data_IF_359668315691
#
_entry.id   IF_359668315691
#
_cell.length_a   1.000
_cell.length_b   1.000
_cell.length_c   1.000
_cell.angle_alpha   90.00
_cell.angle_beta   90.00
_cell.angle_gamma   90.00
#
_symmetry.space_group_name_H-M   'P 1'
#
loop_
_entity.id
_entity.type
_entity.pdbx_description
1 polymer ?
#
# COMPACT_ATOMS: atom_id res chain seq x y z
N UNK A 1 -35.52 -23.29 -22.55
CA UNK A 1 -34.70 -22.47 -22.75
C UNK A 1 -35.44 -21.13 -23.67
N UNK A 2 -35.26 -20.34 -22.74
CA UNK A 2 -35.50 -18.99 -22.97
C UNK A 2 -34.54 -17.78 -22.60
N UNK A 3 -34.57 -17.09 -23.64
CA UNK A 3 -33.04 -16.22 -23.98
C UNK A 3 -33.79 -15.06 -23.12
N UNK A 4 -32.38 -14.35 -22.65
CA UNK A 4 -32.65 -13.21 -21.66
C UNK A 4 -31.83 -12.61 -22.74
N UNK A 5 -32.57 -11.38 -23.09
CA UNK A 5 -32.29 -10.16 -23.64
C UNK A 5 -31.17 -8.95 -22.94
N UNK A 6 -29.57 -9.24 -23.62
CA UNK A 6 -28.79 -8.38 -23.29
C UNK A 6 -28.98 -6.99 -23.27
N UNK A 7 -28.69 -6.23 -22.28
CA UNK A 7 -29.40 -5.00 -22.14
C UNK A 7 -28.10 -4.20 -22.86
N UNK A 8 -28.07 -3.13 -23.73
CA UNK A 8 -26.65 -2.40 -24.31
C UNK A 8 -25.84 -1.60 -23.02
N UNK A 9 -24.51 -1.96 -22.99
CA UNK A 9 -23.79 -0.82 -22.54
C UNK A 9 -23.66 0.58 -23.06
N UNK A 10 -23.04 1.29 -21.68
CA UNK A 10 -23.40 3.15 -22.08
C UNK A 10 -21.87 2.84 -22.22
N UNK A 11 -21.12 3.07 -23.28
CA UNK A 11 -19.69 3.77 -22.82
C UNK A 11 -19.28 4.56 -21.64
N UNK A 12 -18.25 4.90 -21.06
CA UNK A 12 -17.70 5.73 -20.06
C UNK A 12 -16.41 6.46 -20.58
N UNK A 13 -16.15 8.10 -20.64
CA UNK A 13 -15.51 8.90 -21.19
C UNK A 13 -14.26 8.62 -21.09
N UNK A 14 -13.70 8.65 -21.98
CA UNK A 14 -12.58 9.25 -21.74
C UNK A 14 -12.25 10.50 -21.76
N UNK A 15 -10.90 10.72 -20.60
CA UNK A 15 -9.73 12.04 -20.15
C UNK A 15 -8.92 11.23 -20.58
N UNK A 16 -8.33 11.87 -22.06
CA UNK A 16 -7.09 12.10 -22.55
C UNK A 16 -7.48 13.86 -22.41
N UNK A 17 -6.41 14.61 -21.28
CA UNK A 17 -6.37 16.09 -21.36
C UNK A 17 -5.18 16.60 -20.45
N UNK A 18 -3.82 16.59 -21.25
CA UNK A 18 -2.97 17.67 -20.76
C UNK A 18 -3.39 18.69 -20.78
N UNK A 19 -3.24 19.73 -19.45
CA UNK A 19 -3.41 20.86 -19.70
C UNK A 19 -2.23 21.48 -18.54
N UNK A 20 -0.69 21.79 -19.71
CA UNK A 20 0.18 22.88 -18.96
C UNK A 20 -0.67 23.85 -18.21
N UNK A 21 -0.53 23.96 -17.12
CA UNK A 21 -0.41 25.69 -16.19
C UNK A 21 0.88 25.91 -16.03
N UNK A 22 1.12 27.16 -16.68
CA UNK A 22 1.93 27.93 -16.50
C UNK A 22 2.28 28.50 -14.83
N UNK A 23 3.16 28.26 -13.95
CA UNK A 23 3.16 28.89 -13.16
C UNK A 23 3.86 30.29 -12.95
N UNK A 24 3.24 31.75 -13.33
CA UNK A 24 4.36 32.86 -13.15
C UNK A 24 4.80 33.20 -11.88
N UNK A 25 6.17 33.30 -11.17
CA UNK A 25 6.25 33.51 -10.03
C UNK A 25 7.00 35.15 -10.24
N UNK A 26 6.49 35.84 -9.43
CA UNK A 26 7.06 37.13 -9.09
C UNK A 26 7.93 37.06 -7.88
N UNK A 27 9.12 36.91 -8.38
CA UNK A 27 10.37 37.60 -7.45
C UNK A 27 10.00 39.05 -6.61
N UNK A 28 10.54 39.29 -5.53
CA UNK A 28 11.21 39.97 -4.51
C UNK A 28 12.40 39.68 -4.41
N UNK A 29 13.85 40.03 -4.56
CA UNK A 29 15.43 40.17 -4.25
C UNK A 29 15.29 40.88 -2.88
N UNK A 30 15.78 40.53 -1.58
CA UNK A 30 16.83 41.13 -1.05
C UNK A 30 17.56 40.54 0.23
N UNK A 31 19.13 40.42 -0.14
CA UNK A 31 19.87 40.15 1.35
C UNK A 31 20.74 38.80 1.00
N UNK A 32 21.95 38.90 1.58
CA UNK A 32 23.27 39.02 0.73
C UNK A 32 24.19 38.02 1.41
N UNK A 33 25.60 37.96 0.96
CA UNK A 33 26.11 36.30 0.09
C UNK A 33 27.29 36.32 1.76
N UNK A 34 27.41 34.92 1.26
CA UNK A 34 28.85 34.49 1.99
C UNK A 34 29.65 34.43 3.23
N UNK A 35 29.66 33.30 4.44
CA UNK A 35 30.23 33.21 5.36
C UNK A 35 30.98 31.63 4.77
N UNK A 36 32.23 31.12 4.34
CA UNK A 36 32.85 30.32 4.74
C UNK A 36 33.88 29.41 6.00
N UNK A 37 32.92 28.07 6.18
CA UNK A 37 33.64 27.80 7.28
C UNK A 37 33.66 26.19 6.24
N UNK A 38 34.52 26.19 6.05
CA UNK A 38 35.46 24.91 6.16
C UNK A 38 35.57 23.87 6.90
N UNK A 39 34.55 22.97 6.55
CA UNK A 39 35.26 21.44 6.75
C UNK A 39 36.10 21.23 8.11
N UNK A 40 35.78 20.81 9.37
CA UNK A 40 35.87 19.98 10.42
C UNK A 40 35.24 19.53 11.58
N UNK A 41 34.25 18.45 11.10
CA UNK A 41 33.81 18.03 11.92
C UNK A 41 32.66 17.50 11.67
N UNK A 42 32.96 16.39 9.94
CA UNK A 42 31.66 15.24 9.70
C UNK A 42 31.56 14.07 9.97
N UNK A 43 30.94 13.86 11.40
CA UNK A 43 30.20 13.03 12.08
C UNK A 43 30.19 11.86 11.30
N UNK A 44 30.06 10.52 11.17
CA UNK A 44 29.69 9.95 10.02
C UNK A 44 28.00 9.75 9.50
N UNK A 45 27.81 10.45 8.39
CA UNK A 45 26.29 10.86 8.29
C UNK A 45 26.03 9.50 8.43
N UNK A 46 24.72 9.46 9.75
CA UNK A 46 23.96 7.90 9.56
C UNK A 46 23.18 8.45 8.34
N UNK A 47 23.13 7.65 7.74
CA UNK A 47 21.52 7.75 6.97
C UNK A 47 20.40 7.87 7.28
N UNK A 48 19.75 8.47 7.29
CA UNK A 48 18.21 8.28 8.16
C UNK A 48 17.36 8.14 6.95
N UNK A 49 17.36 6.46 6.66
CA UNK A 49 16.42 6.25 5.53
C UNK A 49 16.21 4.68 5.15
N UNK A 50 16.77 3.60 5.88
CA UNK A 50 16.24 2.18 5.93
C UNK A 50 15.72 1.84 6.85
N UNK A 51 14.22 1.23 6.46
CA UNK A 51 13.29 1.18 7.44
C UNK A 51 13.20 -0.40 8.26
N UNK A 52 14.40 -0.95 8.60
CA UNK A 52 15.15 -1.91 9.74
C UNK A 52 16.09 -1.62 9.93
N UNK A 53 17.09 -0.47 9.67
CA UNK A 53 18.68 -0.48 9.99
C UNK A 53 19.45 -1.70 9.14
N UNK A 54 18.83 -2.12 8.32
CA UNK A 54 19.01 -3.22 7.52
C UNK A 54 19.56 -3.16 6.00
N UNK A 55 21.28 -3.03 5.94
CA UNK A 55 21.49 -2.87 4.29
C UNK A 55 21.01 -3.77 3.24
N UNK A 56 20.57 -4.91 3.76
CA UNK A 56 19.90 -5.34 2.72
C UNK A 56 19.27 -4.80 1.61
N UNK A 57 20.32 -5.46 0.20
CA UNK A 57 19.55 -5.51 -0.91
C UNK A 57 18.82 -5.80 -1.50
N UNK A 58 17.40 -4.83 -1.60
CA UNK A 58 15.81 -5.30 -1.58
C UNK A 58 15.57 -4.73 -3.09
N UNK A 59 16.35 -4.49 -3.86
CA UNK A 59 16.37 -4.00 -5.07
C UNK A 59 15.44 -5.09 -6.22
N UNK A 60 15.60 -6.52 -5.79
CA UNK A 60 14.84 -7.43 -6.28
C UNK A 60 13.77 -7.58 -6.12
N UNK A 61 12.90 -7.02 -5.03
CA UNK A 61 11.54 -6.54 -4.92
C UNK A 61 11.01 -5.78 -5.44
N UNK A 62 11.59 -4.62 -5.97
CA UNK A 62 10.86 -3.69 -6.74
C UNK A 62 10.18 -3.85 -7.45
N UNK A 63 8.99 -3.09 -7.50
CA UNK A 63 7.53 -3.46 -8.16
C UNK A 63 7.66 -3.67 -9.16
N UNK A 64 8.68 -2.96 -10.73
CA UNK A 64 8.75 -3.37 -11.82
C UNK A 64 9.09 -4.89 -12.64
N UNK A 65 10.19 -5.54 -11.20
CA UNK A 65 10.81 -6.86 -11.20
C UNK A 65 9.57 -8.27 -10.46
N UNK A 66 8.66 -7.72 -9.82
CA UNK A 66 7.64 -8.76 -9.31
C UNK A 66 6.78 -8.96 -10.48
N UNK A 67 6.74 -10.16 -10.36
CA UNK A 67 6.47 -11.17 -11.79
C UNK A 67 5.03 -12.44 -10.80
N UNK A 68 4.09 -12.48 -11.71
CA UNK A 68 3.07 -13.59 -10.78
C UNK A 68 3.69 -14.93 -10.16
N UNK A 69 3.46 -15.30 -9.08
CA UNK A 69 4.50 -16.28 -8.72
C UNK A 69 6.10 -16.00 -7.62
N UNK A 70 6.48 -14.64 -8.17
CA UNK A 70 7.16 -14.17 -7.11
C UNK A 70 6.86 -13.54 -6.17
N UNK A 71 7.45 -13.41 -5.21
CA UNK A 71 7.87 -12.67 -3.41
C UNK A 71 7.73 -10.80 -4.04
N UNK A 72 7.34 -10.15 -3.35
CA UNK A 72 7.38 -8.50 -3.83
C UNK A 72 6.22 -8.09 -1.96
N UNK A 73 6.67 -6.76 -2.13
CA UNK A 73 5.83 -5.80 -1.48
C UNK A 73 4.46 -5.27 -1.73
N UNK A 74 3.57 -5.13 -0.94
CA UNK A 74 2.49 -4.54 -1.43
C UNK A 74 1.58 -3.72 -0.16
N UNK A 75 0.64 -2.76 -0.69
CA UNK A 75 0.03 -1.82 0.25
C UNK A 75 -0.75 -1.46 -0.55
N UNK A 76 -2.05 -0.87 0.07
CA UNK A 76 -3.18 -0.42 -0.43
C UNK A 76 -2.71 1.10 -0.98
N UNK A 77 -3.48 1.81 -2.52
CA UNK A 77 -3.43 2.20 -2.98
C UNK A 77 -3.42 3.78 -1.89
N UNK A 78 -4.76 3.75 -1.17
CA UNK A 78 -5.16 4.76 -0.15
C UNK A 78 -3.78 4.64 0.97
N UNK A 79 -2.71 3.79 1.01
CA UNK A 79 -2.10 3.68 2.80
C UNK A 79 -0.70 4.86 2.03
N UNK A 80 -0.98 5.68 0.83
CA UNK A 80 0.15 6.84 0.55
C UNK A 80 -0.09 7.79 1.94
N UNK A 81 0.86 8.38 2.66
CA UNK A 81 0.66 9.64 3.22
C UNK A 81 2.43 10.26 3.34
N UNK A 82 1.78 11.82 3.83
CA UNK A 82 3.08 12.88 3.24
C UNK A 82 4.10 12.26 4.63
N UNK A 83 5.11 12.10 4.67
CA UNK A 83 6.00 11.66 5.23
C UNK A 83 7.12 13.04 5.55
N UNK A 84 7.77 13.21 7.17
CA UNK A 84 8.62 14.54 7.41
C UNK A 84 9.30 15.23 6.69
N UNK A 85 9.75 14.88 5.40
CA UNK A 85 10.21 15.60 4.47
C UNK A 85 9.51 15.93 2.85
N UNK A 86 8.14 15.57 3.64
CA UNK A 86 7.22 15.70 2.41
C UNK A 86 7.18 14.92 1.33
N UNK A 87 7.92 13.94 1.08
CA UNK A 87 7.84 12.77 0.50
C UNK A 87 6.61 11.75 0.82
N UNK A 88 5.90 11.21 -0.51
CA UNK A 88 4.89 10.52 0.13
C UNK A 88 5.83 8.81 0.45
N UNK A 89 5.01 8.11 1.49
CA UNK A 89 5.29 7.70 2.16
C UNK A 89 4.83 6.37 2.61
N UNK A 90 4.69 5.26 2.32
CA UNK A 90 3.54 4.23 3.18
C UNK A 90 3.69 3.72 4.60
N UNK A 91 3.06 4.11 4.99
CA UNK A 91 3.22 3.70 6.83
C UNK A 91 3.59 1.84 6.95
N UNK A 92 3.01 0.97 6.27
CA UNK A 92 3.31 -0.37 6.21
C UNK A 92 2.96 -1.08 5.11
N UNK A 93 4.28 -1.57 4.57
CA UNK A 93 4.11 -2.83 3.18
C UNK A 93 3.67 -4.06 4.10
N UNK A 94 3.55 -4.64 3.07
CA UNK A 94 3.56 -6.27 3.69
C UNK A 94 4.07 -6.95 2.51
N UNK A 95 4.89 -8.49 3.09
CA UNK A 95 5.12 -9.80 2.03
C UNK A 95 4.37 -10.20 1.46
N UNK A 96 4.23 -10.41 0.09
CA UNK A 96 3.15 -11.87 -0.44
C UNK A 96 3.78 -11.75 -1.83
N UNK A 97 3.35 -13.26 -2.22
CA UNK A 97 3.18 -13.57 -3.62
C UNK A 97 2.48 -12.89 -4.19
N UNK A 98 3.18 -12.24 -5.35
CA UNK A 98 1.40 -12.08 -6.87
C UNK A 98 1.11 -13.19 -7.35
N UNK A 99 -0.05 -13.24 -7.27
CA UNK A 99 -0.46 -14.30 -8.09
C UNK A 99 -1.99 -14.04 -9.63
N UNK A 100 -2.12 -12.89 -9.43
CA UNK A 100 -2.36 -12.34 -10.98
C UNK A 100 -2.56 -10.69 -10.65
N UNK A 101 -3.14 -9.77 -11.66
CA UNK A 101 -4.23 -8.64 -11.13
C UNK A 101 -5.25 -8.99 -11.90
N UNK A 102 -6.44 -7.89 -11.13
CA UNK A 102 -7.47 -7.88 -11.51
C UNK A 102 -7.88 -6.80 -11.50
N UNK A 103 -8.58 -6.45 -12.59
CA UNK A 103 -9.00 -4.16 -12.74
C UNK A 103 -7.91 -3.66 -12.37
N UNK A 104 -6.39 -4.07 -13.18
CA UNK A 104 -5.39 -2.81 -12.87
C UNK A 104 -4.91 -3.27 -11.12
N UNK A 105 -5.21 -3.79 -10.22
CA UNK A 105 -4.84 -4.10 -8.85
C UNK A 105 -4.19 -5.29 -8.89
N UNK A 106 -2.89 -5.39 -8.17
CA UNK A 106 -2.08 -6.49 -7.91
C UNK A 106 -3.34 -7.74 -6.89
N UNK A 107 -2.89 -9.02 -7.22
CA UNK A 107 -3.32 -9.55 -6.24
C UNK A 107 -2.29 -10.63 -5.56
N UNK A 108 -2.33 -10.13 -4.12
CA UNK A 108 -1.25 -11.08 -3.50
C UNK A 108 -1.70 -12.36 -2.50
N UNK A 109 -1.37 -13.50 -2.39
CA UNK A 109 -1.55 -14.04 -1.28
C UNK A 109 -0.33 -13.84 -0.35
N UNK A 110 -0.74 -14.27 1.05
CA UNK A 110 0.35 -14.19 2.00
C UNK A 110 0.08 -14.14 3.39
N UNK A 111 0.94 -15.15 4.12
CA UNK A 111 1.00 -15.84 4.98
C UNK A 111 -0.17 -15.25 6.39
N UNK A 112 -0.83 -16.42 7.33
CA UNK A 112 -1.66 -15.74 8.12
C UNK A 112 -0.75 -14.43 9.53
N UNK A 113 0.28 -14.69 9.27
CA UNK A 113 0.56 -13.46 9.96
C UNK A 113 0.72 -11.59 9.63
N UNK A 114 0.71 -11.82 8.16
CA UNK A 114 0.77 -11.24 7.09
C UNK A 114 -1.37 -10.54 7.28
N UNK A 115 -1.67 -11.57 6.99
CA UNK A 115 -3.20 -11.23 7.29
C UNK A 115 -3.17 -10.70 8.43
N UNK A 116 -3.27 -11.06 9.68
CA UNK A 116 -3.64 -10.57 10.91
C UNK A 116 -2.88 -8.98 10.68
N UNK A 117 -1.89 -9.05 10.38
CA UNK A 117 -1.10 -7.49 10.33
C UNK A 117 -2.05 -6.65 9.60
N UNK A 118 -2.62 -6.98 8.65
CA UNK A 118 -3.57 -5.91 8.05
C UNK A 118 -4.77 -5.89 8.47
N UNK A 119 -5.32 -6.44 9.32
CA UNK A 119 -6.36 -6.62 10.30
C UNK A 119 -6.17 -5.68 11.06
N UNK A 120 -5.02 -5.74 12.20
CA UNK A 120 -4.50 -4.98 13.09
C UNK A 120 -4.12 -3.01 12.48
N UNK A 121 -3.11 -3.23 11.56
CA UNK A 121 -3.26 -2.09 11.40
C UNK A 121 -4.30 -1.45 10.15
N UNK A 122 -5.57 -2.03 9.62
CA UNK A 122 -7.03 -1.46 9.36
C UNK A 122 -7.74 -1.05 10.66
N UNK A 123 -8.00 -1.81 11.78
CA UNK A 123 -8.34 -1.40 13.46
C UNK A 123 -7.80 0.00 13.93
N UNK A 124 -6.64 -0.18 13.91
CA UNK A 124 -5.41 1.10 13.82
C UNK A 124 -6.49 2.19 13.16
N UNK A 125 -6.13 2.23 11.67
CA UNK A 125 -7.01 3.14 10.76
C UNK A 125 -8.08 3.88 11.35
N UNK A 126 -8.97 3.05 11.43
CA UNK A 126 -10.32 3.11 12.11
C UNK A 126 -10.78 4.00 13.35
N UNK A 127 -9.83 3.67 14.28
CA UNK A 127 -9.28 4.18 15.47
C UNK A 127 -8.85 5.79 15.26
N UNK A 128 -7.94 5.86 14.54
CA UNK A 128 -7.71 6.93 14.22
C UNK A 128 -8.65 8.06 13.75
N UNK A 129 -9.45 7.17 12.76
CA UNK A 129 -10.15 8.08 11.96
C UNK A 129 -11.41 8.77 13.11
N UNK A 130 -11.80 7.69 13.62
CA UNK A 130 -12.64 7.69 15.29
C UNK A 130 -11.86 9.20 15.93
N UNK A 131 -10.68 8.99 16.57
CA UNK A 131 -10.57 10.45 17.03
C UNK A 131 -10.25 11.30 16.83
N UNK A 132 -10.45 11.15 15.02
CA UNK A 132 -9.95 12.88 14.21
C UNK A 132 -11.45 13.46 14.48
N UNK A 133 -12.38 12.77 14.00
CA UNK A 133 -13.51 13.30 14.46
C UNK A 133 -14.24 13.21 15.42
N UNK A 134 -13.75 12.97 16.45
CA UNK A 134 -14.20 13.19 17.64
C UNK A 134 -13.50 14.35 18.05
N UNK A 135 -12.07 14.85 17.79
CA UNK A 135 -11.24 16.20 17.85
C UNK A 135 -12.52 17.39 16.93
N UNK A 136 -12.76 17.14 15.67
CA UNK A 136 -13.52 17.79 15.36
C UNK A 136 -15.37 17.62 15.73
N UNK A 137 -15.15 17.72 16.79
CA UNK A 137 -16.51 17.66 17.44
C UNK A 137 -17.86 16.74 16.71
N UNK A 138 -18.06 15.96 15.83
CA UNK A 138 -18.79 15.34 14.99
C UNK A 138 -19.15 14.35 16.34
N UNK A 139 -20.78 14.46 16.83
CA UNK A 139 -21.53 13.92 17.59
C UNK A 139 -21.44 12.30 16.89
N UNK A 140 -21.68 11.40 18.03
CA UNK A 140 -21.22 10.05 18.61
C UNK A 140 -22.02 9.05 17.38
N UNK A 141 -23.32 9.25 17.03
CA UNK A 141 -23.83 8.25 15.83
C UNK A 141 -22.83 9.05 14.37
N UNK A 142 -23.18 10.03 14.29
CA UNK A 142 -22.32 10.57 12.75
C UNK A 142 -21.33 10.17 12.47
N UNK A 143 -20.38 9.90 13.78
CA UNK A 143 -18.81 9.84 13.90
C UNK A 143 -18.99 8.26 13.51
N UNK A 144 -19.85 7.17 14.21
CA UNK A 144 -19.83 5.93 13.73
C UNK A 144 -20.05 5.49 12.24
N UNK A 145 -21.13 6.17 12.01
CA UNK A 145 -21.73 6.12 10.20
C UNK A 145 -20.32 6.64 9.50
N UNK A 146 -19.85 7.44 9.67
CA UNK A 146 -18.65 7.91 8.87
C UNK A 146 -17.26 7.12 8.68
N UNK A 147 -17.08 6.59 10.43
CA UNK A 147 -15.85 5.59 10.14
C UNK A 147 -16.11 4.43 9.17
N UNK A 148 -17.73 4.22 9.31
CA UNK A 148 -17.97 2.78 8.53
C UNK A 148 -18.23 3.00 7.19
N UNK A 149 -18.77 4.33 7.13
CA UNK A 149 -19.03 4.56 5.22
C UNK A 149 -17.28 4.71 4.76
N UNK A 150 -16.37 4.99 5.55
CA UNK A 150 -14.81 5.61 5.08
C UNK A 150 -14.25 4.21 5.01
N UNK A 151 -14.16 3.51 5.78
CA UNK A 151 -13.59 2.05 6.22
C UNK A 151 -14.32 0.75 6.18
N UNK A 152 -13.74 -0.09 5.80
CA UNK A 152 -14.14 -1.44 5.61
C UNK A 152 -14.28 -2.08 7.27
N UNK A 153 -15.23 -2.90 7.49
CA UNK A 153 -14.48 -3.80 8.71
C UNK A 153 -13.70 -4.80 8.59
N UNK A 154 -12.99 -5.38 9.49
CA UNK A 154 -11.99 -6.86 9.13
C UNK A 154 -12.10 -7.13 10.30
N UNK A 155 -11.79 -8.80 10.34
CA UNK A 155 -12.09 -9.58 11.71
C UNK A 155 -11.28 -11.06 10.98
N UNK A 156 -10.90 -11.64 12.04
CA UNK A 156 -11.31 -13.30 11.81
C UNK A 156 -12.38 -13.73 12.46
N UNK A 157 -12.83 -14.69 11.67
CA UNK A 157 -13.88 -15.67 12.03
C UNK A 157 -13.65 -16.86 12.46
N UNK A 158 -12.93 -17.39 13.40
CA UNK A 158 -12.16 -18.34 12.83
C UNK A 158 -10.65 -18.01 11.94
N UNK A 159 -10.68 -19.06 11.47
CA UNK A 159 -9.16 -18.68 10.23
C UNK A 159 -10.32 -18.33 8.71
N UNK A 160 -11.34 -17.43 8.81
CA UNK A 160 -11.88 -17.23 7.85
C UNK A 160 -11.71 -15.38 7.90
N UNK A 161 -10.94 -15.32 7.24
CA UNK A 161 -10.79 -13.24 6.92
C UNK A 161 -12.30 -12.90 6.52
N UNK A 162 -13.02 -11.82 7.26
CA UNK A 162 -13.89 -11.40 6.86
C UNK A 162 -13.78 -10.17 6.85
N UNK A 163 -14.23 -9.12 5.19
CA UNK A 163 -14.21 -8.27 5.15
C UNK A 163 -15.63 -7.65 5.00
N UNK A 164 -16.59 -6.47 5.95
CA UNK A 164 -17.73 -6.19 5.93
C UNK A 164 -17.42 -4.38 5.17
N UNK A 165 -17.90 -4.54 3.82
CA UNK A 165 -17.82 -3.62 3.18
C UNK A 165 -19.18 -2.98 3.01
N UNK A 166 -20.58 -3.58 3.61
CA UNK A 166 -21.98 -3.27 3.34
C UNK A 166 -21.79 -1.45 3.20
N UNK A 167 -21.32 -1.21 4.08
CA UNK A 167 -20.83 0.64 4.81
C UNK A 167 -20.56 1.30 3.79
N UNK A 168 -19.21 1.19 3.41
CA UNK A 168 -18.51 1.59 2.63
C UNK A 168 -19.10 1.25 0.65
N UNK A 169 -19.64 0.30 0.56
CA UNK A 169 -20.54 0.26 -0.71
C UNK A 169 -22.11 1.00 -0.84
N UNK A 170 -22.59 0.98 0.50
CA UNK A 170 -24.08 0.67 0.25
C UNK A 170 -24.79 -0.38 -0.17
N UNK A 171 -24.31 -1.55 -0.70
CA UNK A 171 -24.47 -2.73 -0.58
C UNK A 171 -25.16 -3.77 0.22
N UNK A 172 -25.89 -4.17 1.25
CA UNK A 172 -26.30 -4.86 2.37
C UNK A 172 -25.59 -6.51 1.84
N UNK A 173 -25.09 -6.83 0.68
CA UNK A 173 -24.60 -8.29 0.79
C UNK A 173 -22.69 -8.06 0.43
N UNK A 174 -22.59 -7.26 0.61
CA UNK A 174 -20.98 -7.05 0.24
C UNK A 174 -20.42 -7.25 1.72
N UNK A 175 -20.02 -8.69 1.99
CA UNK A 175 -19.42 -9.45 2.86
C UNK A 175 -18.61 -10.23 2.10
N UNK A 176 -17.35 -9.78 2.09
CA UNK A 176 -16.01 -10.60 1.47
C UNK A 176 -15.61 -11.94 2.69
N UNK A 177 -15.32 -13.28 2.42
CA UNK A 177 -14.94 -14.23 3.37
C UNK A 177 -14.00 -15.11 2.01
N UNK A 178 -12.59 -14.76 2.78
CA UNK A 178 -11.57 -15.25 2.64
C UNK A 178 -10.67 -16.51 3.53
N UNK A 179 -11.04 -18.09 2.67
CA UNK A 179 -10.37 -19.19 3.96
C UNK A 179 -9.14 -18.97 3.01
N UNK A 180 -8.00 -19.44 4.29
CA UNK A 180 -6.77 -19.96 3.68
C UNK A 180 -6.98 -20.98 2.64
N UNK A 181 -5.89 -20.48 1.33
CA UNK A 181 -5.73 -22.30 0.73
C UNK A 181 -5.15 -23.20 1.30
N UNK A 182 -5.07 -24.07 0.38
CA UNK A 182 -4.34 -25.54 1.08
C UNK A 182 -2.89 -25.52 1.64
N UNK A 183 -1.83 -24.33 1.38
CA UNK A 183 -0.69 -24.09 2.17
C UNK A 183 -1.01 -22.91 2.98
N UNK A 184 -2.00 -22.97 3.35
CA UNK A 184 -2.22 -21.71 4.29
C UNK A 184 -1.99 -20.53 4.38
N UNK A 185 -2.23 -19.79 3.33
CA UNK A 185 -2.25 -18.54 2.68
C UNK A 185 -3.26 -17.62 2.02
N UNK A 186 -3.40 -16.69 2.83
CA UNK A 186 -4.69 -15.68 2.52
C UNK A 186 -4.37 -14.81 1.08
N UNK A 187 -5.53 -14.76 0.37
CA UNK A 187 -5.78 -14.01 -0.92
C UNK A 187 -6.61 -13.12 0.04
N UNK A 188 -5.57 -11.47 0.69
CA UNK A 188 -6.74 -10.73 1.07
C UNK A 188 -6.95 -9.46 -0.49
N UNK A 189 -8.45 -10.03 -0.79
CA UNK A 189 -9.38 -9.26 -1.88
C UNK A 189 -10.50 -9.08 -1.32
N UNK A 190 -10.94 -7.58 -1.60
CA UNK A 190 -12.18 -7.02 -1.31
C UNK A 190 -12.23 -6.10 -2.66
N UNK A 191 -13.43 -5.76 -3.16
CA UNK A 191 -13.95 -4.53 -3.82
C UNK A 191 -13.06 -3.56 -3.67
N UNK A 192 -12.62 -2.87 -2.24
CA UNK A 192 -12.81 -1.77 -2.30
C UNK A 192 -11.06 -2.08 -1.51
N UNK A 193 -10.18 -3.19 -1.88
CA UNK A 193 -9.20 -3.22 -1.60
C UNK A 193 -8.10 -3.16 -2.40
N UNK A 194 -7.27 -2.01 -2.67
CA UNK A 194 -6.91 -1.89 -4.51
C UNK A 194 -5.34 -1.93 -4.11
N UNK A 195 -5.38 -3.60 -4.17
CA UNK A 195 -3.60 -3.35 -3.62
C UNK A 195 -2.90 -3.32 -4.96
N UNK A 196 -1.53 -2.57 -4.38
CA UNK A 196 -0.22 -2.19 -5.49
C UNK A 196 1.06 -2.83 -5.23
N UNK A 197 1.60 -3.69 -5.97
CA UNK A 197 3.18 -3.71 -5.52
C UNK A 197 3.95 -2.47 -5.24
N UNK A 198 4.69 -2.26 -4.70
CA UNK A 198 5.16 -1.12 -3.95
C UNK A 198 7.23 -1.39 -3.68
N UNK A 199 7.83 0.12 -3.99
CA UNK A 199 9.19 -0.21 -3.68
C UNK A 199 9.24 -0.65 -2.14
N UNK A 200 10.01 -1.49 -1.67
CA UNK A 200 10.16 -1.86 -0.38
C UNK A 200 11.01 -0.42 0.68
N UNK A 201 11.39 0.66 -0.06
CA UNK A 201 12.02 1.61 -0.01
C UNK A 201 11.20 3.09 -0.02
N UNK A 202 10.01 2.59 -0.09
CA UNK A 202 8.94 3.89 0.09
C UNK A 202 8.01 3.34 1.42
N UNK A 203 8.22 2.08 2.16
CA UNK A 203 7.76 2.03 2.69
C UNK A 203 8.46 2.18 4.84
N UNK A 204 7.62 2.91 5.41
CA UNK A 204 8.29 2.73 6.59
C UNK A 204 8.83 1.25 7.99
N UNK A 205 7.77 0.29 7.41
CA UNK A 205 7.95 -0.87 7.94
C UNK A 205 6.95 -1.94 6.69
N UNK A 206 8.19 -2.61 6.30
CA UNK A 206 7.67 -4.34 6.14
C UNK A 206 7.45 -5.10 7.56
N UNK A 207 6.08 -5.89 6.73
CA UNK A 207 5.73 -6.89 7.65
C UNK A 207 5.65 -8.15 6.47
N UNK A 208 6.07 -8.94 7.27
CA UNK A 208 6.43 -10.50 6.99
C UNK A 208 7.80 -11.19 6.49
N UNK A 209 8.02 -11.85 6.11
CA UNK A 209 9.25 -12.34 5.83
C UNK A 209 10.18 -11.88 4.56
N UNK A 210 10.70 -11.29 4.35
CA UNK A 210 11.24 -10.30 3.49
C UNK A 210 12.39 -11.75 2.75
N UNK A 211 12.21 -12.17 1.56
CA UNK A 211 13.05 -13.25 0.64
C UNK A 211 14.23 -13.06 0.83
N UNK A 212 15.33 -13.75 0.66
CA UNK A 212 16.98 -13.46 0.07
C UNK A 212 16.72 -13.33 -1.20
N UNK A 213 17.52 -12.14 -1.62
CA UNK A 213 17.83 -12.46 -2.81
C UNK A 213 18.02 -14.25 -3.86
N UNK A 214 17.52 -14.23 -5.44
CA UNK A 214 18.13 -15.41 -5.74
C UNK A 214 19.77 -15.66 -6.02
N UNK A 215 20.15 -16.39 -5.40
CA UNK A 215 21.12 -16.69 -5.47
C UNK A 215 21.85 -16.68 -7.12
N UNK A 216 22.72 -15.43 -7.12
CA UNK A 216 23.23 -15.34 -8.80
C UNK A 216 23.73 -16.57 -8.90
N UNK A 217 24.28 -17.32 -9.44
CA UNK A 217 24.25 -18.51 -10.23
C UNK A 217 25.91 -17.57 -10.76
N UNK A 218 26.78 -17.65 -10.13
CA UNK A 218 28.41 -17.17 -10.57
C UNK A 218 28.72 -18.19 -11.35
N UNK A 219 28.27 -18.30 -13.28
CA UNK A 219 28.62 -18.78 -14.15
C UNK A 219 30.34 -19.24 -13.56
N UNK A 220 30.96 -19.82 -13.24
CA UNK A 220 32.25 -20.28 -13.46
C UNK A 220 32.83 -21.08 -14.84
N UNK A 221 33.33 -19.80 -15.21
CA UNK A 221 33.72 -19.69 -16.56
C UNK A 221 35.15 -20.49 -16.35
N UNK A 222 35.40 -21.89 -16.68
CA UNK A 222 36.00 -22.79 -16.86
C UNK A 222 37.23 -22.84 -17.94
N UNK A 223 38.04 -22.02 -18.00
CA UNK A 223 38.59 -21.73 -18.87
C UNK A 223 39.85 -23.09 -18.78
N UNK A 224 39.72 -23.84 -20.20
CA UNK A 224 40.68 -24.90 -20.22
C UNK A 224 42.11 -24.39 -20.45
#
# INVERSE_FOLDING_TARGET
MTHQRKAPRTPLPTHSGATTRQYTSHAPDDAPPCADLSDRDRAPVMDPGHPHGDDRNLSHLHPDRVRPGGSGVFAGDWAWTPGPDGRMRIPTGYVGVLVDDWNGWAVFTCTPEVARAIVDDHDRARDDHHRQLTAEGVGAAQRERRVDEALARLWFDGDVLVADHRAVSDDPDAIARHRPDPAGRYTPMGRSWTWIAVDPDDCDRIVGDIPHPPATCTTEDTRV
#
